data_IF_054950835907
#
_entry.id   IF_054950835907
#
_cell.length_a   1.000
_cell.length_b   1.000
_cell.length_c   1.000
_cell.angle_alpha   90.00
_cell.angle_beta   90.00
_cell.angle_gamma   90.00
#
_symmetry.space_group_name_H-M   'P 1'
#
loop_
_entity.id
_entity.type
_entity.pdbx_description
1 polymer ?
#
# COMPACT_ATOMS: atom_id res chain seq x y z
N UNK A 1 -13.02 15.71 12.53
CA UNK A 1 -12.46 16.07 11.10
C UNK A 1 -11.20 15.33 10.34
N UNK A 2 -10.12 15.21 11.25
CA UNK A 2 -9.07 14.18 11.27
C UNK A 2 -9.54 12.76 10.72
N UNK A 3 -10.15 12.26 12.00
CA UNK A 3 -10.73 10.75 10.99
C UNK A 3 -11.08 10.40 9.76
N UNK A 4 -11.99 11.50 9.51
CA UNK A 4 -12.72 11.20 8.21
C UNK A 4 -11.40 11.24 6.97
N UNK A 5 -10.37 12.26 7.17
CA UNK A 5 -9.29 12.38 6.06
C UNK A 5 -8.19 10.96 6.28
N UNK A 6 -7.86 10.28 7.41
CA UNK A 6 -7.53 9.52 7.72
C UNK A 6 -8.45 7.47 6.81
N UNK A 7 -9.52 7.98 7.04
CA UNK A 7 -10.51 7.00 6.51
C UNK A 7 -10.30 7.02 4.74
N UNK A 8 -10.33 8.23 4.50
CA UNK A 8 -10.14 8.48 2.85
C UNK A 8 -9.23 7.99 2.75
N UNK A 9 -8.17 8.36 2.90
CA UNK A 9 -6.79 8.35 2.32
C UNK A 9 -6.93 6.89 2.88
N UNK A 10 -7.23 6.30 3.66
CA UNK A 10 -7.08 4.28 3.49
C UNK A 10 -7.38 4.05 2.25
N UNK A 11 -8.94 3.92 2.35
CA UNK A 11 -10.12 3.67 1.05
C UNK A 11 -9.27 3.72 -0.18
N UNK A 12 -8.34 5.10 -0.44
CA UNK A 12 -7.73 5.23 -1.91
C UNK A 12 -6.84 4.84 -1.81
N UNK A 13 -6.49 4.22 -0.68
CA UNK A 13 -4.76 3.19 -0.60
C UNK A 13 -5.08 1.90 -0.95
N UNK A 14 -6.54 1.10 -0.36
CA UNK A 14 -7.02 0.10 -0.95
C UNK A 14 -7.87 0.21 -2.52
N UNK A 15 -8.28 0.96 -3.07
CA UNK A 15 -8.52 1.08 -4.08
C UNK A 15 -7.26 0.96 -5.44
N UNK A 16 -5.79 1.65 -4.85
CA UNK A 16 -5.05 1.54 -5.57
C UNK A 16 -4.52 0.24 -5.30
N UNK A 17 -4.64 -0.79 -4.30
CA UNK A 17 -4.13 -2.00 -4.49
C UNK A 17 -4.93 -2.61 -5.44
N UNK A 18 -6.39 -2.90 -5.81
CA UNK A 18 -7.11 -3.55 -6.76
C UNK A 18 -6.50 -2.70 -8.08
N UNK A 19 -5.95 -1.49 -8.17
CA UNK A 19 -5.75 -1.94 -9.52
C UNK A 19 -4.23 -2.11 -9.91
N UNK A 20 -3.41 -2.11 -8.89
CA UNK A 20 -2.27 -2.77 -8.77
C UNK A 20 -1.90 -4.80 -8.99
N UNK A 21 -3.12 -4.89 -8.44
CA UNK A 21 -3.68 -6.93 -8.47
C UNK A 21 -4.19 -6.93 -10.29
N UNK A 22 -4.62 -5.93 -10.55
CA UNK A 22 -4.96 -5.84 -11.66
C UNK A 22 -4.21 -6.25 -13.00
N UNK A 23 -3.15 -5.22 -12.81
CA UNK A 23 -2.34 -5.15 -13.84
C UNK A 23 -1.44 -6.45 -14.40
N UNK A 24 -0.71 -6.89 -13.17
CA UNK A 24 -0.19 -7.95 -13.33
C UNK A 24 -0.44 -9.04 -13.86
N UNK A 25 -1.75 -9.84 -13.04
CA UNK A 25 -2.46 -10.46 -13.45
C UNK A 25 -3.21 -10.61 -14.70
N UNK A 26 -3.24 -9.69 -15.52
CA UNK A 26 -3.76 -9.84 -17.02
C UNK A 26 -2.89 -10.97 -17.48
N UNK A 27 -1.60 -10.89 -17.49
CA UNK A 27 -0.28 -11.81 -17.90
C UNK A 27 -0.15 -13.14 -17.57
N UNK A 28 -0.92 -13.02 -16.38
CA UNK A 28 -0.71 -14.65 -15.82
C UNK A 28 0.64 -14.91 -15.02
N UNK A 29 2.18 -14.24 -15.55
CA UNK A 29 3.04 -15.31 -15.66
C UNK A 29 3.96 -14.39 -14.58
N UNK A 30 3.66 -12.77 -14.36
CA UNK A 30 4.38 -11.70 -13.80
C UNK A 30 4.04 -11.83 -12.24
N UNK A 31 3.54 -12.54 -11.66
CA UNK A 31 3.17 -12.28 -10.51
C UNK A 31 3.64 -12.40 -9.24
N UNK A 32 5.61 -13.24 -9.50
CA UNK A 32 6.32 -13.25 -8.51
C UNK A 32 7.12 -12.38 -9.13
N UNK A 33 7.32 -11.76 -9.82
CA UNK A 33 7.86 -10.22 -10.16
C UNK A 33 7.13 -9.14 -9.59
N UNK A 34 5.84 -9.34 -9.61
CA UNK A 34 5.25 -7.88 -8.96
C UNK A 34 5.06 -7.67 -7.43
N UNK A 35 4.52 -8.99 -6.68
CA UNK A 35 5.22 -9.06 -5.73
C UNK A 35 6.36 -8.49 -5.15
N UNK A 36 7.75 -9.43 -5.53
CA UNK A 36 9.03 -8.69 -5.52
C UNK A 36 8.88 -7.16 -5.52
N UNK A 37 8.64 -6.15 -6.30
CA UNK A 37 8.42 -4.96 -6.37
C UNK A 37 7.81 -4.19 -5.44
N UNK A 38 6.08 -4.80 -4.99
CA UNK A 38 5.88 -4.66 -4.10
C UNK A 38 6.87 -4.60 -2.60
N UNK A 39 7.30 -5.40 -2.74
CA UNK A 39 7.81 -6.00 -1.39
C UNK A 39 8.99 -4.80 -1.09
N UNK A 40 9.75 -4.85 -2.13
CA UNK A 40 10.78 -3.86 -2.16
C UNK A 40 10.57 -2.47 -2.13
N UNK A 41 9.04 -1.82 -2.98
CA UNK A 41 8.73 -0.42 -2.15
C UNK A 41 8.36 -0.23 -0.75
N UNK A 42 7.81 -1.20 -0.27
CA UNK A 42 7.30 -1.39 1.28
C UNK A 42 8.60 -1.22 2.10
N UNK A 43 9.66 -1.86 1.27
CA UNK A 43 10.81 -1.69 2.93
C UNK A 43 11.75 -0.56 2.29
N UNK A 44 11.57 0.29 1.26
CA UNK A 44 12.31 1.49 0.73
C UNK A 44 11.31 2.24 1.47
N UNK A 45 9.90 2.42 1.58
CA UNK A 45 9.24 3.07 2.42
C UNK A 45 9.28 3.22 3.66
N UNK A 46 9.50 2.01 4.46
CA UNK A 46 9.81 1.58 5.56
C UNK A 46 11.33 2.50 6.58
N UNK A 47 12.31 2.31 5.51
CA UNK A 47 13.48 2.88 5.52
C UNK A 47 13.62 4.22 5.87
N UNK A 48 12.61 4.96 4.36
CA UNK A 48 12.45 6.27 4.85
C UNK A 48 11.85 6.55 5.82
N UNK A 49 10.61 6.46 6.26
CA UNK A 49 9.96 6.51 7.43
C UNK A 49 10.57 6.41 8.61
N UNK A 50 11.41 5.44 9.02
CA UNK A 50 11.85 5.33 10.02
C UNK A 50 13.54 5.75 9.98
N UNK A 51 14.33 6.26 9.18
CA UNK A 51 15.45 7.00 9.13
C UNK A 51 15.15 8.32 9.64
N UNK A 52 14.02 9.02 9.17
CA UNK A 52 13.29 10.52 9.72
C UNK A 52 13.06 10.03 10.66
N UNK A 53 13.76 10.05 11.93
CA UNK A 53 12.47 10.24 13.55
C UNK A 53 12.10 11.45 13.52
N UNK A 54 11.65 12.53 12.56
CA UNK A 54 10.80 13.67 12.67
C UNK A 54 9.56 13.57 12.03
N UNK A 55 9.55 12.51 11.79
CA UNK A 55 8.20 12.13 10.48
C UNK A 55 6.82 12.76 10.89
N UNK A 56 6.60 12.64 12.33
CA UNK A 56 5.75 12.51 13.04
C UNK A 56 4.55 13.98 13.11
N UNK A 57 5.68 15.20 12.17
CA UNK A 57 5.47 16.64 12.74
C UNK A 57 4.33 17.04 11.12
N UNK A 58 4.08 16.28 10.31
CA UNK A 58 3.53 16.46 9.14
C UNK A 58 2.32 15.66 8.85
N UNK A 59 1.07 16.11 8.43
CA UNK A 59 -0.15 15.72 8.10
C UNK A 59 -0.30 14.76 7.09
N UNK A 60 0.63 15.41 6.37
CA UNK A 60 0.77 14.95 4.91
C UNK A 60 1.30 13.37 5.04
N UNK A 61 2.62 13.24 5.57
CA UNK A 61 3.42 12.00 6.19
C UNK A 61 2.12 11.13 6.65
N UNK A 62 1.62 11.23 7.39
CA UNK A 62 0.40 10.56 8.00
C UNK A 62 -0.65 9.36 6.88
N UNK A 63 -1.19 10.95 5.78
CA UNK A 63 -1.74 10.58 5.11
C UNK A 63 -0.82 9.43 4.01
N UNK A 64 0.07 9.69 3.84
CA UNK A 64 0.72 8.70 2.77
C UNK A 64 1.17 7.42 3.60
N UNK A 65 1.02 7.15 5.07
CA UNK A 65 1.44 6.81 5.68
C UNK A 65 0.12 5.50 5.60
N UNK A 66 -1.04 6.46 6.19
CA UNK A 66 -2.40 5.39 5.76
C UNK A 66 -2.82 4.93 4.58
N UNK A 67 -2.73 5.67 3.33
CA UNK A 67 -2.63 5.03 2.25
C UNK A 67 -1.70 3.74 1.85
N UNK A 68 -0.30 3.80 2.43
CA UNK A 68 0.13 2.92 2.17
C UNK A 68 -0.21 1.41 2.85
N UNK A 69 -1.02 1.65 4.58
CA UNK A 69 -1.42 0.20 5.19
C UNK A 69 -2.62 0.10 3.83
N UNK A 70 -3.50 0.91 3.21
CA UNK A 70 -4.49 0.82 2.85
C UNK A 70 -3.80 0.11 1.38
N UNK A 71 -3.29 0.13 0.98
CA UNK A 71 -2.54 -0.68 -0.03
C UNK A 71 -1.75 -2.14 0.08
N UNK A 72 -1.25 -2.13 0.89
CA UNK A 72 -0.82 -3.50 1.89
C UNK A 72 -1.86 -4.14 2.35
N UNK A 73 -3.04 -3.66 2.99
CA UNK A 73 -4.29 -4.55 3.32
C UNK A 73 -4.87 -4.88 1.79
N UNK A 74 -5.04 -3.80 0.95
CA UNK A 74 -6.02 -4.24 -0.17
C UNK A 74 -5.17 -5.63 -1.15
N UNK A 75 -3.72 -5.71 -1.32
CA UNK A 75 -3.22 -6.33 -2.11
C UNK A 75 -3.06 -7.92 -1.00
N UNK A 76 -3.35 -7.71 0.41
CA UNK A 76 -3.37 -8.89 1.48
C UNK A 76 -4.24 -9.64 1.12
N UNK A 77 -5.59 -8.65 0.90
CA UNK A 77 -7.35 -9.31 0.88
C UNK A 77 -7.31 -9.86 -0.49
N UNK A 78 -6.75 -9.19 -1.56
CA UNK A 78 -6.99 -9.74 -3.15
C UNK A 78 -5.70 -11.17 -2.81
N UNK A 79 -4.71 -11.50 -2.48
CA UNK A 79 -4.26 -12.68 -2.47
C UNK A 79 -4.88 -13.64 -1.94
N UNK A 80 -5.80 -13.50 -0.35
CA UNK A 80 -6.52 -14.52 0.24
C UNK A 80 -7.67 -14.95 -0.78
N UNK A 81 -8.18 -13.99 -1.60
CA UNK A 81 -9.32 -14.38 -2.60
C UNK A 81 -8.59 -15.67 -3.58
N UNK A 82 -7.48 -15.09 -4.02
CA UNK A 82 -6.86 -16.21 -5.01
C UNK A 82 -6.44 -17.56 -4.45
N UNK A 83 -6.36 -17.48 -3.29
CA UNK A 83 -5.32 -18.70 -2.87
C UNK A 83 -6.61 -19.47 -1.83
N UNK A 84 -7.63 -19.08 -2.12
CA UNK A 84 -9.48 -19.75 -1.68
C UNK A 84 -9.36 -20.70 -2.74
#
# INVERSE_FOLDING_TARGET
MFLNINILSFMLGFFFANILSTIPAQTGEWNIMSGSIIVTLNEVISKEIYSNKRTNQYLIIELLNNIKIGIVYGLFVDAFKLGS
#
